data_IF_006817496521
#
_entry.id   IF_006817496521
#
_cell.length_a   1.000
_cell.length_b   1.000
_cell.length_c   1.000
_cell.angle_alpha   90.00
_cell.angle_beta   90.00
_cell.angle_gamma   90.00
#
_symmetry.space_group_name_H-M   'P 1'
#
loop_
_entity.id
_entity.type
_entity.pdbx_description
1 polymer ?
#
# COMPACT_ATOMS: atom_id res chain seq x y z
N UNK A 1 41.26 -22.68 20.96
CA UNK A 1 41.00 -23.28 19.46
C UNK A 1 39.68 -22.55 19.07
N UNK A 2 40.62 -21.42 17.96
CA UNK A 2 39.74 -20.70 17.09
C UNK A 2 39.21 -21.42 15.56
N UNK A 3 37.98 -21.81 15.51
CA UNK A 3 38.03 -22.00 14.29
C UNK A 3 37.69 -20.90 13.06
N UNK A 4 38.66 -20.86 11.87
CA UNK A 4 38.51 -20.21 11.24
C UNK A 4 36.62 -20.51 10.62
N UNK A 5 36.36 -19.07 10.16
CA UNK A 5 35.27 -19.45 9.07
C UNK A 5 35.26 -19.59 7.81
N UNK A 6 34.11 -20.29 6.88
CA UNK A 6 34.23 -20.62 5.90
C UNK A 6 34.08 -19.09 4.62
N UNK A 7 34.93 -19.01 4.09
CA UNK A 7 34.72 -18.11 2.79
C UNK A 7 32.96 -18.04 2.76
N UNK A 8 32.88 -16.57 1.70
CA UNK A 8 31.55 -16.57 1.66
C UNK A 8 31.72 -17.00 -0.08
N UNK A 9 30.28 -17.62 -1.01
CA UNK A 9 30.39 -17.92 -2.19
C UNK A 9 29.51 -16.46 -3.14
N UNK A 10 30.22 -16.71 -3.91
CA UNK A 10 30.65 -15.49 -5.18
C UNK A 10 29.35 -15.27 -6.03
N UNK A 11 28.80 -13.83 -5.92
CA UNK A 11 27.67 -13.48 -6.53
C UNK A 11 27.34 -13.63 -8.10
N UNK A 12 26.63 -14.57 -8.70
CA UNK A 12 26.36 -14.43 -9.61
C UNK A 12 25.66 -13.24 -10.64
N UNK A 13 26.45 -13.01 -11.40
CA UNK A 13 25.17 -11.87 -12.12
C UNK A 13 24.63 -12.48 -12.94
N UNK A 14 22.93 -11.86 -12.39
CA UNK A 14 21.68 -12.31 -13.53
C UNK A 14 21.37 -11.28 -14.15
N UNK A 15 22.38 -11.84 -15.66
CA UNK A 15 21.97 -10.57 -17.11
C UNK A 15 20.64 -11.10 -17.48
N UNK A 16 19.89 -10.01 -17.23
CA UNK A 16 18.11 -10.36 -18.03
C UNK A 16 18.15 -9.37 -18.86
N UNK A 17 18.53 -10.06 -20.17
CA UNK A 17 17.97 -9.28 -21.40
C UNK A 17 16.44 -9.45 -21.88
N UNK A 18 15.92 -7.66 -22.28
CA UNK A 18 14.62 -7.81 -22.45
C UNK A 18 14.46 -7.01 -24.07
N UNK A 19 14.08 -8.50 -24.47
CA UNK A 19 13.96 -7.53 -26.54
C UNK A 19 12.74 -7.00 -26.55
N UNK A 20 13.19 -5.48 -27.31
CA UNK A 20 12.12 -4.95 -27.71
C UNK A 20 11.04 -5.46 -28.83
N UNK A 21 10.09 -5.75 -28.28
CA UNK A 21 8.74 -6.16 -29.82
C UNK A 21 8.37 -4.77 -30.19
N UNK A 22 7.55 -4.72 -31.59
CA UNK A 22 7.24 -4.02 -32.71
C UNK A 22 6.02 -3.38 -31.93
N UNK A 23 6.00 -2.09 -32.47
CA UNK A 23 4.52 -1.62 -32.49
C UNK A 23 3.52 -2.16 -33.94
N UNK A 24 2.32 -2.73 -33.74
CA UNK A 24 1.57 -3.54 -34.74
C UNK A 24 0.49 -2.36 -35.12
N UNK A 25 0.19 -2.50 -36.79
CA UNK A 25 -0.51 -1.73 -37.13
C UNK A 25 -2.49 -1.46 -36.71
N UNK A 26 -2.77 -0.99 -36.47
CA UNK A 26 -4.20 -0.77 -36.55
C UNK A 26 -4.90 -0.76 -38.16
N UNK A 27 -5.47 -1.96 -38.42
CA UNK A 27 -6.30 -2.49 -39.66
C UNK A 27 -7.81 -2.74 -38.91
N UNK A 28 -8.72 -2.12 -39.75
CA UNK A 28 -9.78 -1.93 -40.28
C UNK A 28 -10.88 -2.39 -40.44
N UNK A 29 -11.56 -3.63 -39.59
CA UNK A 29 -12.93 -4.12 -40.19
C UNK A 29 -14.32 -4.59 -39.19
N UNK A 30 -15.11 -5.15 -39.55
CA UNK A 30 -16.22 -5.18 -41.11
C UNK A 30 -17.19 -5.13 -40.02
N UNK A 31 -18.48 -4.69 -40.14
CA UNK A 31 -19.97 -5.04 -39.67
C UNK A 31 -20.68 -5.98 -40.24
N UNK A 32 -20.97 -7.18 -39.46
CA UNK A 32 -21.57 -8.54 -39.94
C UNK A 32 -22.34 -9.08 -38.85
N UNK A 33 -23.41 -8.69 -39.10
CA UNK A 33 -24.39 -9.58 -38.38
C UNK A 33 -24.69 -11.38 -38.87
N UNK A 34 -24.61 -12.09 -37.77
CA UNK A 34 -24.66 -13.68 -37.81
C UNK A 34 -25.20 -14.47 -36.57
N UNK A 35 -26.27 -14.58 -36.21
CA UNK A 35 -26.85 -15.06 -35.00
C UNK A 35 -26.28 -16.69 -35.26
N UNK A 36 -25.55 -16.27 -33.84
CA UNK A 36 -24.82 -17.54 -34.03
C UNK A 36 -25.51 -18.71 -32.26
N UNK A 37 -25.95 -20.31 -32.12
CA UNK A 37 -26.47 -20.71 -31.50
C UNK A 37 -26.01 -20.55 -29.87
N UNK A 38 -26.53 -20.59 -28.99
CA UNK A 38 -26.14 -20.55 -27.90
C UNK A 38 -25.91 -22.09 -27.54
N UNK A 39 -24.22 -22.10 -27.53
CA UNK A 39 -23.62 -23.28 -27.10
C UNK A 39 -24.03 -23.43 -25.64
N UNK A 40 -23.99 -24.04 -24.72
CA UNK A 40 -23.86 -24.39 -23.62
C UNK A 40 -22.40 -24.36 -23.01
N UNK A 41 -21.73 -23.11 -22.63
CA UNK A 41 -20.74 -23.18 -22.43
C UNK A 41 -19.90 -23.69 -21.17
N UNK A 42 -18.82 -24.44 -21.17
CA UNK A 42 -18.06 -25.06 -20.11
C UNK A 42 -18.00 -24.45 -18.54
N UNK A 43 -19.52 -25.47 -17.91
CA UNK A 43 -19.28 -25.44 -16.65
C UNK A 43 -18.04 -24.76 -16.21
N UNK A 44 -18.34 -23.61 -15.27
CA UNK A 44 -17.09 -22.88 -15.07
C UNK A 44 -17.04 -23.36 -13.76
N UNK A 45 -15.99 -24.43 -13.32
CA UNK A 45 -15.33 -25.12 -12.09
C UNK A 45 -15.51 -24.18 -11.43
N UNK A 46 -15.69 -24.06 -9.89
CA UNK A 46 -16.21 -23.29 -9.09
C UNK A 46 -14.41 -23.12 -8.65
N UNK A 47 -14.00 -22.45 -8.50
CA UNK A 47 -12.65 -22.73 -7.72
C UNK A 47 -12.38 -23.07 -7.04
N UNK A 48 -11.52 -24.36 -6.35
CA UNK A 48 -10.98 -24.71 -5.02
C UNK A 48 -9.97 -23.66 -4.30
N UNK A 49 -10.36 -22.30 -4.59
CA UNK A 49 -9.83 -20.96 -4.56
C UNK A 49 -10.08 -20.61 -2.27
N UNK A 50 -11.26 -21.21 -2.01
CA UNK A 50 -11.83 -21.05 -0.88
C UNK A 50 -11.11 -21.22 0.34
N UNK A 51 -10.70 -22.61 0.71
CA UNK A 51 -9.42 -22.98 1.46
C UNK A 51 -8.19 -22.26 2.12
N UNK A 52 -7.60 -22.26 0.24
CA UNK A 52 -6.85 -21.83 0.29
C UNK A 52 -6.15 -20.54 1.11
N UNK A 53 -7.28 -19.27 0.69
CA UNK A 53 -7.91 -18.14 0.94
C UNK A 53 -8.39 -18.12 2.07
N UNK A 54 -8.56 -18.93 2.86
CA UNK A 54 -9.37 -18.54 4.64
C UNK A 54 -8.05 -19.33 5.09
N UNK A 55 -7.28 -19.75 5.07
CA UNK A 55 -6.11 -20.21 5.05
C UNK A 55 -4.78 -19.39 5.03
N UNK A 56 -4.66 -18.29 4.00
CA UNK A 56 -3.77 -17.05 3.95
C UNK A 56 -4.56 -15.84 4.66
N UNK A 57 -5.61 -15.99 4.71
CA UNK A 57 -6.37 -15.18 6.01
C UNK A 57 -6.08 -15.12 7.90
N UNK A 58 -6.30 -16.50 7.50
CA UNK A 58 -5.85 -16.86 9.29
C UNK A 58 -3.94 -16.69 9.58
N UNK A 59 -3.36 -17.23 8.37
CA UNK A 59 -2.03 -16.30 8.43
C UNK A 59 -1.90 -14.76 8.54
N UNK A 60 -2.54 -14.51 8.12
CA UNK A 60 -2.54 -12.97 7.97
C UNK A 60 -3.27 -12.26 8.85
N UNK A 61 -4.06 -12.81 10.14
CA UNK A 61 -4.85 -12.26 11.14
C UNK A 61 -4.07 -11.52 11.85
N UNK A 62 -3.39 -11.65 12.56
CA UNK A 62 -2.55 -10.53 13.09
C UNK A 62 -2.52 -9.07 12.25
N UNK A 63 -1.77 -9.30 11.13
CA UNK A 63 -1.54 -7.81 10.57
C UNK A 63 -2.74 -7.65 10.25
N UNK A 64 -3.83 -8.23 9.56
CA UNK A 64 -5.33 -7.66 9.12
C UNK A 64 -5.74 -7.25 10.54
N UNK A 65 -5.67 -7.45 12.02
CA UNK A 65 -6.52 -6.80 12.98
C UNK A 65 -5.54 -6.10 13.18
N UNK A 66 -4.40 -5.37 13.33
CA UNK A 66 -4.28 -4.29 13.76
C UNK A 66 -3.93 -3.49 12.14
N UNK A 67 -4.24 -3.72 11.39
CA UNK A 67 -4.69 -2.43 9.83
C UNK A 67 -5.97 -2.26 10.12
N UNK A 68 -7.02 -2.94 10.54
CA UNK A 68 -8.65 -2.32 11.42
C UNK A 68 -8.55 -1.38 12.68
N UNK A 69 -7.34 -1.42 12.98
CA UNK A 69 -7.28 -0.53 14.27
C UNK A 69 -6.24 0.81 13.61
N UNK A 70 -5.63 1.11 13.30
CA UNK A 70 -4.81 1.79 12.57
C UNK A 70 -5.36 2.95 12.47
N UNK A 71 -6.67 3.40 11.63
CA UNK A 71 -7.51 4.52 11.55
C UNK A 71 -7.86 4.90 12.46
N UNK A 72 -8.78 4.47 13.51
CA UNK A 72 -9.09 4.70 14.57
C UNK A 72 -7.77 5.69 16.04
N UNK A 73 -6.55 4.95 15.58
CA UNK A 73 -5.46 5.18 16.45
C UNK A 73 -4.69 6.86 15.63
N UNK A 74 -4.89 6.81 14.83
CA UNK A 74 -4.07 7.96 13.78
C UNK A 74 -5.40 8.95 13.34
N UNK A 75 -6.60 9.15 14.23
CA UNK A 75 -7.69 10.28 13.40
C UNK A 75 -8.12 10.61 14.99
N UNK A 76 -8.08 9.71 16.03
CA UNK A 76 -8.45 10.83 17.72
C UNK A 76 -7.05 10.87 18.24
N UNK A 77 -6.74 12.24 18.37
CA UNK A 77 -5.54 11.99 19.49
C UNK A 77 -5.34 11.20 20.82
N UNK A 78 -6.59 11.38 21.47
CA UNK A 78 -7.18 10.45 22.94
C UNK A 78 -6.53 8.40 22.46
N UNK A 79 -7.27 8.25 21.01
CA UNK A 79 -7.00 7.21 21.16
C UNK A 79 -5.42 7.17 20.80
N UNK A 80 -4.80 7.53 20.40
CA UNK A 80 -2.99 7.76 20.11
C UNK A 80 -2.55 7.75 21.22
N UNK A 81 -2.77 8.35 21.98
CA UNK A 81 -1.78 8.40 23.71
C UNK A 81 -2.08 7.24 24.20
N UNK A 82 -3.39 6.15 24.24
CA UNK A 82 -3.81 5.19 25.10
C UNK A 82 -3.51 3.84 24.32
N UNK A 83 -3.52 3.85 23.10
CA UNK A 83 -3.60 2.75 22.12
C UNK A 83 -2.16 2.50 21.07
N UNK A 84 -1.59 3.74 20.75
CA UNK A 84 -0.53 3.38 19.63
C UNK A 84 0.36 2.45 20.33
N UNK A 85 0.92 2.08 21.58
CA UNK A 85 1.80 1.33 21.45
C UNK A 85 1.58 -0.21 21.25
N UNK A 86 0.11 -0.69 21.75
CA UNK A 86 -0.68 -1.67 21.58
C UNK A 86 -0.63 -2.16 20.58
N UNK A 87 -1.38 -0.71 19.63
CA UNK A 87 -1.23 -0.80 17.87
C UNK A 87 -0.16 -1.65 17.29
N UNK A 88 0.58 -0.31 17.34
CA UNK A 88 2.12 -0.42 16.71
C UNK A 88 2.86 -1.80 17.00
N UNK A 89 2.53 -2.83 18.38
CA UNK A 89 2.93 -4.00 18.57
C UNK A 89 2.33 -4.50 17.93
N UNK A 90 1.14 -4.95 17.83
CA UNK A 90 0.64 -6.03 17.02
C UNK A 90 0.98 -5.79 15.55
N UNK A 91 1.07 -4.66 14.73
CA UNK A 91 1.22 -4.46 13.50
C UNK A 91 2.61 -4.68 12.98
N UNK A 92 3.78 -4.52 14.08
CA UNK A 92 4.92 -4.83 13.51
C UNK A 92 5.19 -6.00 14.09
N UNK A 93 4.41 -7.09 15.20
CA UNK A 93 4.50 -8.65 14.85
C UNK A 93 4.26 -9.01 13.42
N UNK A 94 3.09 -8.31 13.07
CA UNK A 94 2.08 -9.05 11.90
C UNK A 94 2.80 -8.58 10.68
N UNK A 95 4.02 -7.44 10.55
CA UNK A 95 4.89 -7.13 9.29
C UNK A 95 6.14 -8.28 9.19
N UNK A 96 6.57 -8.62 10.44
CA UNK A 96 7.59 -9.79 10.65
C UNK A 96 7.20 -11.09 10.41
N UNK A 97 5.59 -11.47 10.98
CA UNK A 97 5.39 -12.54 10.77
C UNK A 97 4.77 -12.89 8.76
N UNK A 98 4.96 -12.13 8.08
CA UNK A 98 4.52 -11.79 6.97
C UNK A 98 5.61 -11.55 5.94
N UNK A 99 7.08 -11.48 6.60
CA UNK A 99 7.96 -11.48 5.97
C UNK A 99 8.62 -13.17 5.28
N UNK A 100 8.73 -12.74 4.41
CA UNK A 100 9.71 -14.48 3.05
C UNK A 100 8.26 -15.12 2.90
N UNK A 101 7.15 -14.86 2.87
CA UNK A 101 5.88 -15.93 2.82
C UNK A 101 5.09 -15.46 1.98
N UNK A 102 5.37 -14.37 0.78
CA UNK A 102 4.51 -13.96 -0.10
C UNK A 102 3.54 -13.22 0.45
N UNK A 103 2.93 -13.04 1.78
CA UNK A 103 1.57 -12.81 2.42
C UNK A 103 1.74 -10.99 2.34
N UNK A 104 2.73 -10.75 1.75
CA UNK A 104 2.44 -8.96 1.91
C UNK A 104 2.01 -8.88 0.51
N UNK A 105 2.13 -9.33 -0.40
CA UNK A 105 1.81 -9.13 -1.81
C UNK A 105 0.76 -9.84 -2.35
N UNK A 106 -0.01 -10.27 -0.96
CA UNK A 106 -1.34 -11.13 -1.20
C UNK A 106 -2.34 -9.87 -1.18
N UNK A 107 -3.48 -10.34 -2.34
CA UNK A 107 -4.80 -9.15 -2.33
C UNK A 107 -5.76 -9.07 -1.36
N UNK A 108 -5.36 -9.09 -0.36
CA UNK A 108 -5.78 -9.21 1.51
C UNK A 108 -5.99 -7.96 1.59
N UNK A 109 -5.43 -6.96 1.47
CA UNK A 109 -5.26 -5.60 1.71
C UNK A 109 -5.24 -4.41 1.22
N UNK A 110 -6.36 -3.49 1.34
CA UNK A 110 -6.71 -2.50 0.92
C UNK A 110 -5.55 -1.88 0.60
N UNK A 111 -5.40 -1.33 -0.63
CA UNK A 111 -4.90 0.15 -0.74
C UNK A 111 -4.51 1.35 0.42
N UNK A 112 -6.19 1.73 0.84
CA UNK A 112 -6.42 2.23 1.92
C UNK A 112 -5.57 2.40 3.62
N UNK A 113 -5.76 0.49 3.75
CA UNK A 113 -5.24 -0.17 4.96
C UNK A 113 -3.91 -0.05 4.86
N UNK A 114 -3.32 -0.23 3.54
CA UNK A 114 -1.83 0.23 3.20
C UNK A 114 -1.40 1.23 3.53
N UNK A 115 -2.15 2.17 2.88
CA UNK A 115 -1.95 4.25 2.82
C UNK A 115 -1.93 3.91 4.48
N UNK A 116 -2.99 4.02 5.43
CA UNK A 116 -2.81 4.38 6.78
C UNK A 116 -1.73 3.70 7.54
N UNK A 117 -1.30 2.45 7.18
CA UNK A 117 0.06 1.80 8.07
C UNK A 117 1.41 2.61 7.84
N UNK A 118 1.20 2.96 6.41
CA UNK A 118 2.49 4.38 6.15
C UNK A 118 2.93 5.49 6.82
N UNK A 119 1.39 6.13 7.22
CA UNK A 119 1.10 7.11 7.50
C UNK A 119 1.24 6.93 9.49
N UNK A 120 0.74 5.97 9.66
CA UNK A 120 1.18 5.29 11.07
C UNK A 120 2.60 5.01 11.97
N UNK A 121 3.53 4.83 10.68
CA UNK A 121 5.17 4.41 10.59
C UNK A 121 5.47 5.75 10.79
N UNK A 122 5.29 6.54 9.82
CA UNK A 122 5.80 7.76 9.68
C UNK A 122 5.79 8.91 11.20
N UNK A 123 4.17 8.42 11.73
CA UNK A 123 3.74 9.64 12.79
C UNK A 123 4.41 8.45 14.16
N UNK A 124 4.72 7.04 14.22
CA UNK A 124 5.39 6.98 15.19
C UNK A 124 6.82 7.28 15.10
N UNK A 125 7.86 7.11 13.73
CA UNK A 125 8.58 7.63 13.96
C UNK A 125 9.06 9.30 14.27
N UNK A 126 8.22 10.21 14.31
CA UNK A 126 8.02 11.56 14.65
C UNK A 126 7.98 11.54 15.83
N UNK A 127 6.75 11.18 16.45
CA UNK A 127 6.52 11.06 18.14
C UNK A 127 7.44 10.59 18.98
N UNK A 128 7.74 9.42 18.24
CA UNK A 128 8.78 8.15 18.91
C UNK A 128 10.00 7.78 18.85
N UNK A 129 10.87 8.82 18.81
CA UNK A 129 12.49 8.36 18.64
C UNK A 129 12.80 7.31 19.34
N UNK A 130 12.60 6.82 20.38
CA UNK A 130 12.91 5.89 20.96
C UNK A 130 12.70 4.32 20.04
N UNK A 131 11.51 4.48 19.17
CA UNK A 131 11.51 3.79 18.73
C UNK A 131 11.27 3.28 17.61
N UNK A 132 12.85 4.07 17.15
CA UNK A 132 13.26 4.17 15.18
C UNK A 132 13.31 2.60 14.64
N UNK A 133 14.32 2.13 15.51
CA UNK A 133 14.86 1.01 15.32
C UNK A 133 13.52 -0.28 15.07
N UNK A 134 12.69 -0.53 15.80
CA UNK A 134 11.47 -1.17 15.60
C UNK A 134 10.28 -0.20 14.58
N UNK A 135 10.21 0.76 13.69
CA UNK A 135 10.20 1.37 12.88
C UNK A 135 10.28 1.02 11.38
N UNK A 136 12.08 1.20 11.66
CA UNK A 136 12.80 0.64 10.26
C UNK A 136 12.70 -0.58 10.40
N UNK A 137 12.48 -1.86 11.38
CA UNK A 137 12.11 -2.93 10.85
C UNK A 137 10.81 -3.82 10.10
N UNK A 138 10.03 -2.44 10.43
CA UNK A 138 8.98 -2.41 9.80
C UNK A 138 8.88 -2.23 8.22
N UNK A 139 9.53 -0.84 8.02
CA UNK A 139 9.47 -0.32 7.19
C UNK A 139 10.82 -1.50 5.89
N UNK A 140 11.53 -1.58 6.71
CA UNK A 140 12.15 -2.54 5.83
C UNK A 140 11.26 -4.31 5.28
N UNK A 141 10.16 -4.72 6.54
CA UNK A 141 9.68 -5.48 6.19
C UNK A 141 8.80 -5.45 4.73
N UNK A 142 7.80 -4.11 4.97
CA UNK A 142 7.16 -3.76 3.82
C UNK A 142 7.80 -2.95 2.46
N UNK A 143 8.76 -2.44 2.94
CA UNK A 143 9.80 -1.91 2.08
C UNK A 143 10.22 -3.10 1.00
N UNK A 144 10.26 -4.68 1.42
CA UNK A 144 10.69 -5.35 0.18
C UNK A 144 9.65 -6.24 -0.47
N UNK A 145 8.05 -5.61 -0.10
CA UNK A 145 7.30 -6.11 -0.94
C UNK A 145 6.81 -4.65 -1.85
N UNK A 146 6.60 -5.18 -3.07
CA UNK A 146 6.32 -4.32 -4.15
C UNK A 146 4.93 -3.81 -4.20
N UNK A 147 4.04 -4.65 -4.26
CA UNK A 147 2.48 -3.75 -4.18
C UNK A 147 2.54 -2.46 -2.55
N UNK A 148 3.34 -2.76 -1.09
CA UNK A 148 3.26 -1.86 -0.31
C UNK A 148 4.08 -0.91 -0.86
N UNK A 149 5.28 -0.92 -1.76
CA UNK A 149 6.17 0.20 -2.26
C UNK A 149 5.30 1.04 -3.33
N UNK A 150 4.34 0.07 -4.18
CA UNK A 150 3.60 1.29 -5.17
C UNK A 150 2.65 1.85 -4.33
N UNK A 151 2.04 1.62 -3.24
CA UNK A 151 0.81 2.14 -2.62
C UNK A 151 1.39 3.64 -2.15
N UNK A 152 2.80 3.21 -1.52
CA UNK A 152 3.50 4.51 -1.11
C UNK A 152 4.23 5.49 -1.67
N UNK A 153 4.61 4.98 -3.17
CA UNK A 153 4.78 6.09 -4.34
C UNK A 153 3.08 6.67 -4.52
N UNK A 154 2.14 5.73 -4.98
CA UNK A 154 1.07 6.68 -5.45
C UNK A 154 0.23 7.14 -4.37
N UNK A 155 0.62 7.21 -3.49
CA UNK A 155 -0.13 7.71 -2.03
C UNK A 155 0.00 9.49 -1.90
N UNK A 156 -0.72 10.31 -2.77
CA UNK A 156 -0.88 12.07 -2.30
C UNK A 156 -0.55 12.24 -0.74
N UNK A 157 -1.59 11.61 0.14
CA UNK A 157 -1.41 11.89 1.53
C UNK A 157 -0.23 11.25 2.21
N UNK A 158 0.65 9.88 1.90
CA UNK A 158 1.68 9.48 2.21
C UNK A 158 3.25 10.78 1.95
N UNK A 159 2.89 10.94 0.52
CA UNK A 159 3.76 11.85 0.30
C UNK A 159 3.69 13.26 0.54
N UNK A 160 2.84 13.93 1.23
CA UNK A 160 2.70 15.18 1.79
C UNK A 160 3.49 14.85 3.27
N UNK A 161 2.73 14.01 3.96
CA UNK A 161 3.49 13.34 5.44
C UNK A 161 5.24 12.95 5.34
N UNK A 162 5.46 12.72 4.20
CA UNK A 162 6.74 12.45 3.97
C UNK A 162 7.84 13.99 3.22
N UNK A 163 7.04 14.61 3.24
CA UNK A 163 7.77 15.97 3.47
C UNK A 163 7.80 16.66 4.37
N UNK A 164 6.98 16.45 5.04
CA UNK A 164 7.53 17.28 6.29
C UNK A 164 8.09 16.75 7.81
N UNK A 165 9.14 15.42 7.11
CA UNK A 165 9.72 14.40 7.73
C UNK A 165 11.02 15.20 7.57
N UNK A 166 12.08 15.61 8.08
CA UNK A 166 13.36 15.89 7.91
C UNK A 166 14.04 14.92 7.38
N UNK A 167 14.61 14.90 5.68
CA UNK A 167 15.28 13.74 5.35
C UNK A 167 16.57 13.06 5.86
N UNK A 168 17.07 13.51 6.84
CA UNK A 168 17.95 12.58 8.05
C UNK A 168 17.44 11.96 8.66
N UNK A 169 16.16 12.12 9.00
CA UNK A 169 15.16 11.02 9.73
C UNK A 169 14.54 10.05 8.50
N UNK A 170 14.03 10.72 7.74
CA UNK A 170 13.82 9.53 6.30
C UNK A 170 14.88 8.77 5.64
N UNK A 171 15.90 9.42 5.78
CA UNK A 171 17.18 8.43 5.13
C UNK A 171 17.49 7.13 6.03
N UNK A 172 17.43 7.35 7.76
CA UNK A 172 17.43 6.42 8.60
C UNK A 172 16.58 5.59 8.48
N UNK A 173 15.12 5.84 8.72
CA UNK A 173 14.31 5.30 8.58
C UNK A 173 14.09 3.79 7.39
N UNK A 174 14.39 4.55 6.27
CA UNK A 174 14.29 3.68 4.84
C UNK A 174 16.20 3.14 4.76
N UNK A 175 16.88 3.20 5.75
CA UNK A 175 17.80 2.73 5.84
C UNK A 175 18.21 0.85 5.93
N UNK A 176 18.67 0.18 4.46
CA UNK A 176 18.35 -0.78 4.52
C UNK A 176 16.50 -1.59 3.29
N UNK A 177 15.78 -0.63 3.67
CA UNK A 177 14.81 -1.01 2.80
C UNK A 177 15.33 -0.86 1.34
N UNK A 178 15.22 -1.80 0.40
CA UNK A 178 15.13 -2.17 -1.09
C UNK A 178 14.25 -0.74 -1.48
N UNK A 179 13.71 0.80 -0.94
CA UNK A 179 12.77 1.56 -2.13
C UNK A 179 13.35 1.75 -2.90
N UNK A 180 12.84 1.48 -4.26
CA UNK A 180 13.72 1.96 -5.33
C UNK A 180 13.20 3.51 -5.56
N UNK A 181 14.20 4.49 -5.61
CA UNK A 181 14.22 6.22 -5.70
C UNK A 181 13.24 6.95 -5.36
N UNK A 182 12.52 6.35 -4.50
CA UNK A 182 11.85 7.28 -3.28
C UNK A 182 11.73 8.50 -2.80
N UNK A 183 12.83 8.72 -2.66
CA UNK A 183 13.63 9.77 -1.66
C UNK A 183 13.87 10.94 -2.56
N UNK A 184 14.48 10.10 -4.02
CA UNK A 184 14.92 11.55 -5.55
C UNK A 184 13.80 11.96 -6.03
N UNK A 185 13.03 11.84 -6.27
CA UNK A 185 11.41 12.07 -7.02
C UNK A 185 11.22 13.19 -5.57
N UNK A 186 10.88 12.87 -4.46
CA UNK A 186 10.42 14.25 -3.59
C UNK A 186 11.36 15.19 -3.68
N UNK A 187 12.76 15.07 -3.91
CA UNK A 187 13.28 16.26 -3.92
C UNK A 187 13.19 17.15 -4.97
N UNK A 188 12.95 16.57 -6.08
CA UNK A 188 13.53 17.55 -7.36
C UNK A 188 12.19 18.01 -7.89
N UNK A 189 10.53 18.30 -6.96
CA UNK A 189 9.38 18.53 -7.42
C UNK A 189 9.42 20.29 -7.27
N UNK A 190 10.50 20.42 -6.12
CA UNK A 190 10.53 21.49 -5.24
C UNK A 190 11.22 22.92 -6.34
N UNK A 191 11.52 22.74 -6.94
CA UNK A 191 12.44 23.44 -7.67
C UNK A 191 12.14 24.58 -9.52
N UNK A 192 11.05 24.05 -9.84
CA UNK A 192 10.21 25.10 -10.56
C UNK A 192 8.62 25.52 -10.52
N UNK A 193 8.99 26.28 -9.72
CA UNK A 193 7.72 27.40 -9.78
C UNK A 193 7.84 28.14 -10.98
N UNK A 194 7.44 28.72 -12.23
CA UNK A 194 7.47 29.20 -13.59
C UNK A 194 6.98 30.53 -12.83
N UNK A 195 7.70 31.42 -12.73
CA UNK A 195 7.57 32.36 -12.21
C UNK A 195 6.30 33.41 -13.26
N UNK A 196 5.27 34.12 -12.49
CA UNK A 196 4.36 34.83 -12.75
C UNK A 196 3.62 34.79 -14.30
N UNK A 197 2.86 34.16 -14.66
CA UNK A 197 1.69 34.18 -15.68
C UNK A 197 0.62 34.64 -14.74
N UNK A 198 -0.13 36.26 -14.35
CA UNK A 198 -1.14 36.44 -13.86
C UNK A 198 -1.97 36.23 -14.83
N UNK A 199 -3.36 35.31 -14.11
CA UNK A 199 -4.48 35.10 -14.91
C UNK A 199 -5.68 35.30 -13.58
N UNK A 200 -6.90 36.23 -14.41
CA UNK A 200 -7.16 36.86 -13.55
C UNK A 200 -8.71 35.94 -13.19
N UNK A 201 -9.01 36.38 -11.70
CA UNK A 201 -9.97 35.68 -11.62
C UNK A 201 -11.13 35.25 -12.08
N UNK A 202 -12.04 34.13 -12.61
CA UNK A 202 -13.20 33.75 -12.99
C UNK A 202 -14.09 32.81 -12.24
N UNK A 203 -15.22 33.36 -11.42
CA UNK A 203 -16.01 31.61 -11.31
C UNK A 203 -16.06 30.61 -11.95
N UNK A 204 -15.22 29.67 -11.11
CA UNK A 204 -15.98 28.13 -11.27
C UNK A 204 -15.44 27.26 -9.67
N UNK A 205 -16.34 27.89 -8.61
CA UNK A 205 -16.02 27.09 -7.40
C UNK A 205 -17.47 26.19 -7.36
N UNK A 206 -17.84 25.39 -8.02
CA UNK A 206 -19.31 24.04 -7.58
C UNK A 206 -19.79 23.38 -8.93
N UNK A 207 -18.40 22.18 -8.57
CA UNK A 207 -18.73 20.92 -9.06
C UNK A 207 -18.25 20.11 -9.30
N UNK A 208 -17.86 19.21 -7.95
CA UNK A 208 -16.95 17.98 -7.96
C UNK A 208 -17.22 17.46 -6.23
N UNK A 209 -18.73 17.70 -5.54
CA UNK A 209 -18.78 16.81 -4.48
C UNK A 209 -20.14 16.49 -3.95
N UNK A 210 -20.83 15.44 -5.20
CA UNK A 210 -22.05 15.11 -4.99
C UNK A 210 -21.75 13.54 -6.32
N UNK A 211 -21.06 12.60 -5.46
CA UNK A 211 -20.70 11.42 -5.61
C UNK A 211 -19.82 10.56 -4.89
N UNK A 212 -21.02 10.46 -3.32
CA UNK A 212 -20.80 9.41 -2.29
C UNK A 212 -21.93 9.16 -1.52
N UNK A 213 -22.84 9.89 -1.93
CA UNK A 213 -24.09 9.32 -1.29
C UNK A 213 -25.16 8.15 -2.40
N UNK A 214 -24.85 7.02 -1.98
CA UNK A 214 -25.57 5.68 -3.14
C UNK A 214 -25.23 4.71 -2.99
N UNK A 215 -25.47 4.34 -1.55
CA UNK A 215 -25.10 2.97 -1.20
C UNK A 215 -25.05 2.47 -0.15
N UNK A 216 -26.47 2.36 0.88
CA UNK A 216 -26.37 1.80 1.96
C UNK A 216 -28.02 1.71 2.22
N UNK A 217 -28.58 0.40 1.86
CA UNK A 217 -29.80 -0.38 2.08
C UNK A 217 -29.83 -1.29 2.78
N UNK A 218 -29.83 -1.16 4.46
CA UNK A 218 -30.07 -1.86 5.42
C UNK A 218 -29.74 -1.14 6.67
N UNK A 219 -31.32 -0.23 6.83
CA UNK A 219 -31.63 0.20 8.27
C UNK A 219 -33.16 -0.32 8.28
N UNK A 220 -33.16 -1.50 8.52
CA UNK A 220 -34.52 -2.09 9.28
C UNK A 220 -35.37 -1.81 10.64
N UNK A 221 -36.48 -0.38 11.15
CA UNK A 221 -36.73 0.03 12.13
C UNK A 221 -37.32 -1.41 12.49
N UNK A 222 -36.68 -1.52 14.14
CA UNK A 222 -37.11 -2.30 15.48
C UNK A 222 -38.17 -1.79 15.25
N UNK A 223 -39.18 -2.92 15.44
CA UNK A 223 -40.82 -2.24 15.95
C UNK A 223 -40.76 -2.94 17.58
N UNK A 224 -41.34 -1.62 17.95
CA UNK A 224 -41.91 -1.87 19.34
C UNK A 224 -42.91 -1.99 19.68
N UNK A 225 -43.17 -3.40 20.45
CA UNK A 225 -44.49 -4.00 21.12
C UNK A 225 -44.89 -3.34 22.01
N UNK A 226 -46.16 -3.46 23.06
CA UNK A 226 -46.68 -3.13 23.43
C UNK A 226 -46.55 -3.28 25.07
#
# INVERSE_FOLDING_TARGET
VTHPLPPAPPLQARQGGYSAMAAGSVESAQAGSAEAPCSEGPEAAQPECDEDWLALRKRAARLLESLKAIPQVCSDPKAWENDHERVFALFRRGCLDSTGNGMLEAPVYSNRDIEESWLLLLEMARRHPNRRKQVQECTRALGASYNWCLVLQGSRRVRSRLQEVPEAQLRDLFSGAELPDLLNQSVSSTGSSPAAASVPQGEAAAQFQAQAEAASPWAAPVGAAP
#
